data_IF_539369714619
#
_entry.id   IF_539369714619
#
_cell.length_a   1.000
_cell.length_b   1.000
_cell.length_c   1.000
_cell.angle_alpha   90.00
_cell.angle_beta   90.00
_cell.angle_gamma   90.00
#
_symmetry.space_group_name_H-M   'P 1'
#
loop_
_entity.id
_entity.type
_entity.pdbx_description
1 polymer ?
#
# COMPACT_ATOMS: atom_id res chain seq x y z
N UNK A 1 18.70 7.60 0.79
CA UNK A 1 18.56 8.67 1.58
C UNK A 1 17.34 8.92 2.54
N UNK A 2 17.52 9.55 3.89
CA UNK A 2 16.42 9.31 5.02
C UNK A 2 15.67 10.69 4.18
N UNK A 3 14.28 10.83 4.59
CA UNK A 3 13.32 11.69 4.11
C UNK A 3 13.80 13.03 5.10
N UNK A 4 13.66 14.02 4.70
CA UNK A 4 13.71 15.35 5.62
C UNK A 4 11.98 15.02 6.08
N UNK A 5 11.68 14.45 7.40
CA UNK A 5 10.90 14.17 8.12
C UNK A 5 11.21 15.17 9.49
N UNK A 6 10.61 16.15 10.32
CA UNK A 6 10.94 16.37 11.69
C UNK A 6 9.71 15.91 12.65
N UNK A 7 10.03 15.43 13.37
CA UNK A 7 9.30 14.88 14.46
C UNK A 7 8.77 13.23 14.47
N UNK A 8 9.18 12.68 13.32
CA UNK A 8 8.15 11.24 13.13
C UNK A 8 9.34 10.21 12.37
N UNK A 9 8.93 9.26 12.29
CA UNK A 9 9.52 8.13 11.57
C UNK A 9 9.57 7.86 10.27
N UNK A 10 9.85 7.61 9.16
CA UNK A 10 9.54 6.94 7.68
C UNK A 10 8.02 6.04 8.00
N UNK A 11 8.03 5.14 8.90
CA UNK A 11 6.78 4.39 9.67
C UNK A 11 5.92 5.09 9.56
N UNK A 12 6.07 6.06 10.46
CA UNK A 12 4.63 6.77 10.49
C UNK A 12 4.05 7.51 9.77
N UNK A 13 5.17 7.98 8.78
CA UNK A 13 4.65 9.05 7.50
C UNK A 13 4.03 8.33 6.65
N UNK A 14 4.33 7.03 6.22
CA UNK A 14 3.83 6.37 5.22
C UNK A 14 2.92 5.75 6.16
N UNK A 15 2.33 4.88 7.20
CA UNK A 15 1.40 5.04 7.92
C UNK A 15 -0.02 6.27 7.76
N UNK A 16 0.42 7.46 7.70
CA UNK A 16 -0.48 8.57 7.83
C UNK A 16 -0.38 8.76 6.33
N UNK A 17 0.55 8.72 5.20
CA UNK A 17 0.22 8.69 4.03
C UNK A 17 -1.04 7.67 3.46
N UNK A 18 -0.74 6.57 3.80
CA UNK A 18 -2.25 5.40 3.72
C UNK A 18 -3.37 5.89 4.63
N UNK A 19 -3.41 6.17 5.89
CA UNK A 19 -4.60 6.41 6.40
C UNK A 19 -5.44 7.96 5.67
N UNK A 20 -4.96 8.80 4.87
CA UNK A 20 -5.32 9.74 3.67
C UNK A 20 -6.19 8.68 2.75
N UNK A 21 -5.80 7.74 2.91
CA UNK A 21 -6.58 6.40 1.37
C UNK A 21 -7.59 5.93 2.11
N UNK A 22 -8.21 6.21 3.73
CA UNK A 22 -9.42 5.57 3.82
C UNK A 22 -10.61 6.74 3.70
N UNK A 23 -11.39 6.25 3.63
CA UNK A 23 -12.65 7.22 3.61
C UNK A 23 -13.79 6.74 4.20
N UNK A 24 -14.50 7.40 5.10
CA UNK A 24 -15.65 7.09 6.24
C UNK A 24 -16.48 6.49 5.31
N UNK A 25 -17.22 5.58 6.48
CA UNK A 25 -18.16 4.70 5.70
C UNK A 25 -17.49 3.57 4.69
N UNK A 26 -16.07 3.50 4.71
CA UNK A 26 -15.59 2.36 3.64
C UNK A 26 -15.58 0.95 4.36
N UNK A 27 -16.07 -0.18 3.68
CA UNK A 27 -15.11 -1.47 4.52
C UNK A 27 -13.75 -1.47 3.59
N UNK A 28 -12.68 -1.54 4.30
CA UNK A 28 -11.20 -1.60 4.04
C UNK A 28 -10.73 -2.98 4.52
N UNK A 29 -9.74 -3.46 4.10
CA UNK A 29 -9.61 -5.14 4.34
C UNK A 29 -8.15 -4.81 4.39
N UNK A 30 -7.18 -5.65 5.03
CA UNK A 30 -6.01 -5.65 5.25
C UNK A 30 -5.11 -6.49 5.15
N UNK A 31 -4.81 -6.89 4.58
CA UNK A 31 -3.30 -8.32 4.82
C UNK A 31 -2.66 -8.80 6.07
N UNK A 32 -2.26 -10.12 6.12
CA UNK A 32 -2.02 -10.81 7.07
C UNK A 32 -0.50 -10.21 7.49
N UNK A 33 0.45 -9.71 6.83
CA UNK A 33 1.78 -9.10 7.09
C UNK A 33 1.86 -7.59 6.12
N UNK A 34 0.72 -6.68 6.82
CA UNK A 34 0.73 -5.75 6.48
C UNK A 34 0.25 -4.47 7.88
N UNK A 35 1.53 -4.46 8.54
CA UNK A 35 1.49 -3.65 9.75
C UNK A 35 1.37 -1.83 9.30
N UNK A 36 1.93 -1.94 8.38
CA UNK A 36 1.89 -0.14 7.99
C UNK A 36 0.44 0.25 7.77
N UNK A 37 -0.22 -0.65 6.92
CA UNK A 37 -1.40 -0.45 6.11
C UNK A 37 -2.67 -0.51 7.42
N UNK A 38 -2.25 -1.03 8.32
CA UNK A 38 -3.05 -1.27 9.54
C UNK A 38 -2.96 -0.43 10.37
N UNK A 39 -1.90 0.05 10.72
CA UNK A 39 -1.73 1.47 11.56
C UNK A 39 -2.02 2.37 10.90
N UNK A 40 -1.72 2.60 9.32
CA UNK A 40 -2.47 3.82 8.51
C UNK A 40 -4.02 3.88 8.84
N UNK A 41 -4.96 2.47 8.88
CA UNK A 41 -6.19 2.19 8.92
C UNK A 41 -6.79 2.68 10.21
N UNK A 42 -6.18 2.28 11.61
CA UNK A 42 -6.45 2.62 12.81
C UNK A 42 -6.24 4.27 13.31
N UNK A 43 -5.19 4.97 12.10
CA UNK A 43 -5.30 6.46 12.80
C UNK A 43 -6.24 6.79 12.25
N UNK A 44 -6.45 6.37 10.74
CA UNK A 44 -7.76 6.97 10.12
C UNK A 44 -9.12 6.77 10.68
N UNK A 45 -9.87 6.11 11.05
CA UNK A 45 -10.61 5.21 12.39
C UNK A 45 -10.68 6.29 13.15
N UNK A 46 -9.60 6.79 13.87
CA UNK A 46 -9.37 7.47 14.80
C UNK A 46 -9.64 8.97 14.73
N UNK A 47 -9.34 9.67 13.43
CA UNK A 47 -8.91 11.20 13.43
C UNK A 47 -10.46 11.27 12.22
N UNK A 48 -10.61 10.49 11.40
CA UNK A 48 -11.23 11.39 9.73
C UNK A 48 -12.74 10.37 9.57
N UNK A 49 -12.08 8.69 10.17
CA UNK A 49 -13.05 7.23 8.98
C UNK A 49 -13.66 6.87 10.45
N UNK A 50 -14.03 7.63 11.32
CA UNK A 50 -14.84 6.87 12.46
C UNK A 50 -15.86 5.70 12.29
N UNK A 51 -16.78 5.75 11.03
CA UNK A 51 -17.92 5.08 10.85
C UNK A 51 -17.23 3.87 9.71
N UNK A 52 -16.25 3.87 9.05
CA UNK A 52 -15.55 2.80 8.19
C UNK A 52 -15.26 1.40 9.03
N UNK A 53 -15.41 0.53 8.35
CA UNK A 53 -15.47 -0.92 9.33
C UNK A 53 -13.70 -1.58 8.52
N UNK A 54 -13.11 -2.12 8.92
CA UNK A 54 -12.56 -2.60 8.85
C UNK A 54 -11.68 -4.09 9.14
N UNK A 55 -11.56 -5.13 8.15
CA UNK A 55 -11.22 -6.17 8.63
C UNK A 55 -9.05 -6.34 8.35
N UNK A 56 -8.74 -7.65 9.45
CA UNK A 56 -7.24 -7.96 9.32
C UNK A 56 -7.87 -9.42 9.34
N UNK A 57 -6.97 -9.84 8.17
CA UNK A 57 -6.80 -11.09 7.45
C UNK A 57 -6.07 -12.18 9.07
N UNK A 58 -6.79 -13.18 9.29
CA UNK A 58 -5.72 -13.55 10.18
C UNK A 58 -6.12 -13.47 11.91
N UNK A 59 -6.67 -12.06 12.19
CA UNK A 59 -7.12 -11.49 13.18
C UNK A 59 -8.23 -12.21 13.88
N UNK A 60 -8.28 -12.25 15.41
CA UNK A 60 -8.92 -12.86 16.28
C UNK A 60 -10.65 -11.71 16.41
N UNK A 61 -9.98 -10.75 16.84
CA UNK A 61 -10.65 -9.10 17.04
C UNK A 61 -11.77 -8.48 15.71
N UNK A 62 -11.29 -9.29 14.48
CA UNK A 62 -11.88 -9.27 13.21
C UNK A 62 -11.83 -10.45 12.53
N UNK A 63 -12.63 -11.32 13.08
CA UNK A 63 -12.70 -13.08 11.91
C UNK A 63 -13.46 -12.60 11.07
N UNK A 64 -12.89 -13.34 10.18
CA UNK A 64 -13.58 -13.99 9.05
C UNK A 64 -14.40 -15.37 9.34
N UNK A 65 -15.88 -15.51 9.08
CA UNK A 65 -16.15 -16.99 9.44
C UNK A 65 -16.13 -18.00 8.72
N UNK A 66 -15.92 -18.18 7.20
CA UNK A 66 -15.37 -18.66 6.39
C UNK A 66 -13.92 -18.42 5.72
N UNK A 67 -13.17 -18.07 6.64
CA UNK A 67 -11.48 -17.37 6.11
C UNK A 67 -11.73 -16.60 4.78
N UNK A 68 -10.87 -17.00 4.19
CA UNK A 68 -10.18 -16.11 2.86
C UNK A 68 -11.41 -16.36 1.33
N UNK A 69 -12.68 -17.51 1.82
CA UNK A 69 -13.81 -17.43 0.98
C UNK A 69 -14.61 -16.26 1.50
N UNK A 70 -14.91 -15.91 2.66
CA UNK A 70 -15.72 -14.72 2.73
C UNK A 70 -15.37 -13.31 2.40
N UNK A 71 -13.80 -13.17 1.98
CA UNK A 71 -13.66 -12.07 1.95
C UNK A 71 -13.71 -11.52 0.23
N UNK A 72 -13.51 -12.94 -0.92
CA UNK A 72 -13.44 -12.88 -1.83
C UNK A 72 -15.15 -13.04 -2.15
N UNK A 73 -16.28 -13.55 -0.93
CA UNK A 73 -17.40 -13.15 -1.74
C UNK A 73 -17.73 -11.67 -1.88
N UNK A 74 -17.31 -10.79 0.02
CA UNK A 74 -17.43 -9.46 0.05
C UNK A 74 -16.86 -8.74 -1.66
N UNK A 75 -15.69 -9.07 -1.90
CA UNK A 75 -15.36 -8.18 -2.84
C UNK A 75 -16.02 -8.45 -4.07
N UNK A 76 -16.53 -9.96 -4.71
CA UNK A 76 -17.45 -10.24 -5.72
C UNK A 76 -18.99 -9.12 -5.77
N UNK A 77 -19.36 -9.14 -4.41
CA UNK A 77 -20.43 -8.71 -4.16
C UNK A 77 -20.58 -6.82 -4.15
N UNK A 78 -19.40 -6.41 -4.71
CA UNK A 78 -18.60 -5.15 -4.27
C UNK A 78 -19.15 -4.44 -2.97
N UNK A 79 -18.76 -5.03 -1.90
CA UNK A 79 -19.06 -5.05 -0.22
C UNK A 79 -17.39 -4.65 -0.11
N UNK A 80 -16.45 -4.78 -0.87
CA UNK A 80 -15.03 -4.30 -0.13
C UNK A 80 -14.94 -2.87 -0.90
N UNK A 81 -14.46 -1.69 -0.49
CA UNK A 81 -14.27 -0.90 -1.20
C UNK A 81 -12.66 -0.53 -1.13
N UNK A 82 -11.86 -0.90 -0.29
CA UNK A 82 -10.47 -0.76 -0.02
C UNK A 82 -9.90 -1.62 0.29
N UNK A 83 -8.68 -2.07 -0.43
CA UNK A 83 -7.56 -3.18 -0.03
C UNK A 83 -6.36 -3.04 -0.40
N UNK A 84 -4.91 -3.17 0.32
CA UNK A 84 -4.05 -2.82 0.54
C UNK A 84 -3.29 -3.76 -0.24
N UNK A 85 -2.22 -3.82 -1.10
CA UNK A 85 -1.26 -4.75 -2.03
C UNK A 85 0.40 -4.75 -2.06
N UNK A 86 0.75 -4.95 -2.42
CA UNK A 86 2.25 -5.20 -1.95
C UNK A 86 3.13 -5.96 -3.88
N UNK A 87 4.00 -6.22 -3.89
CA UNK A 87 4.44 -6.93 -5.27
C UNK A 87 6.17 -7.37 -4.87
N UNK A 88 6.38 -8.01 -5.79
CA UNK A 88 8.25 -7.83 -5.39
C UNK A 88 8.19 -7.22 -7.40
N UNK A 89 7.94 -6.84 -7.72
CA UNK A 89 8.19 -6.55 -9.03
C UNK A 89 6.03 -5.43 -9.04
N UNK A 90 6.01 -3.94 -9.80
CA UNK A 90 5.51 -3.73 -9.70
C UNK A 90 5.83 -2.35 -11.10
N UNK A 91 5.24 -2.87 -12.24
CA UNK A 91 5.28 -2.38 -13.26
C UNK A 91 4.28 -0.72 -13.89
N UNK A 92 5.00 -0.06 -14.91
CA UNK A 92 4.48 1.12 -15.33
C UNK A 92 3.33 0.97 -15.31
N UNK A 93 2.64 -0.29 -16.01
CA UNK A 93 1.43 -0.05 -16.26
C UNK A 93 -0.10 -1.19 -14.87
N UNK A 94 1.16 -0.89 -13.59
CA UNK A 94 0.50 -0.99 -12.60
C UNK A 94 0.22 -2.62 -12.04
N UNK A 95 1.13 -3.33 -13.20
CA UNK A 95 0.71 -5.07 -13.10
C UNK A 95 1.57 -5.44 -11.54
N UNK A 96 1.20 -6.38 -10.87
CA UNK A 96 1.96 -6.51 -9.73
C UNK A 96 2.67 -8.26 -10.33
N UNK A 97 3.92 -8.15 -9.84
CA UNK A 97 4.36 -9.64 -9.30
C UNK A 97 4.73 -10.22 -8.15
N UNK A 98 4.31 -11.50 -7.98
CA UNK A 98 4.05 -12.24 -6.87
C UNK A 98 4.70 -13.51 -7.21
N UNK A 99 5.00 -13.75 -8.68
CA UNK A 99 5.29 -15.29 -8.49
C UNK A 99 6.90 -15.54 -9.02
N UNK A 100 7.53 -14.38 -9.72
CA UNK A 100 8.71 -15.28 -10.11
C UNK A 100 9.53 -14.08 -10.34
N UNK A 101 10.42 -14.32 -10.35
CA UNK A 101 11.88 -13.38 -11.10
C UNK A 101 12.38 -14.11 -12.14
N UNK A 102 12.29 -13.64 -13.56
CA UNK A 102 13.01 -13.81 -14.57
C UNK A 102 12.59 -15.03 -14.99
N UNK A 103 12.35 -15.71 -16.41
CA UNK A 103 11.86 -16.69 -17.00
C UNK A 103 10.86 -17.59 -16.22
N UNK A 104 9.53 -18.12 -16.30
CA UNK A 104 8.84 -18.50 -16.03
C UNK A 104 9.22 -19.98 -15.54
N UNK A 105 9.42 -20.89 -16.60
CA UNK A 105 10.22 -22.12 -17.03
C UNK A 105 11.48 -21.90 -16.29
N UNK A 106 12.30 -21.34 -15.79
CA UNK A 106 13.48 -21.29 -15.59
C UNK A 106 13.79 -20.37 -14.75
N UNK A 107 12.86 -19.78 -13.34
CA UNK A 107 13.40 -18.54 -12.80
C UNK A 107 14.55 -18.63 -12.13
N UNK A 108 14.97 -17.16 -11.89
CA UNK A 108 16.47 -17.00 -10.89
C UNK A 108 16.14 -16.90 -9.34
N UNK A 109 14.65 -16.36 -9.44
CA UNK A 109 13.79 -16.41 -7.80
C UNK A 109 12.45 -17.01 -7.90
N UNK A 110 11.96 -18.34 -7.27
CA UNK A 110 10.08 -18.37 -6.97
C UNK A 110 10.23 -17.70 -6.20
N UNK A 111 8.69 -17.13 -6.15
CA UNK A 111 8.58 -15.94 -4.94
C UNK A 111 7.11 -17.13 -4.38
N UNK A 112 6.56 -16.63 -3.29
CA UNK A 112 5.13 -17.24 -2.96
C UNK A 112 4.32 -17.62 -3.78
N UNK A 113 3.96 -16.81 -4.74
CA UNK A 113 2.91 -16.39 -5.44
C UNK A 113 1.75 -15.16 -4.80
N UNK A 114 0.59 -15.41 -5.66
CA UNK A 114 -0.09 -14.09 -5.31
C UNK A 114 -1.37 -14.59 -4.28
N UNK A 115 -1.48 -16.02 -3.95
CA UNK A 115 -2.58 -16.16 -3.35
C UNK A 115 -3.92 -15.17 -3.87
N UNK A 116 -5.32 -14.85 -3.00
CA UNK A 116 -6.08 -14.20 -3.47
C UNK A 116 -5.64 -12.79 -3.90
N UNK A 117 -4.21 -12.47 -4.09
CA UNK A 117 -4.20 -10.98 -4.79
C UNK A 117 -5.16 -10.53 -6.16
N UNK A 118 -4.71 -11.63 -6.93
CA UNK A 118 -5.32 -11.51 -8.57
C UNK A 118 -6.51 -11.01 -8.54
N UNK A 119 -7.29 -11.66 -7.60
CA UNK A 119 -8.98 -11.76 -7.65
C UNK A 119 -8.97 -10.13 -6.86
N UNK A 120 -8.16 -10.10 -5.93
CA UNK A 120 -8.90 -9.09 -4.72
C UNK A 120 -8.30 -7.76 -5.32
N UNK A 121 -7.03 -7.54 -6.58
CA UNK A 121 -7.18 -6.25 -7.18
C UNK A 121 -8.19 -6.06 -8.24
N UNK A 122 -9.11 -6.97 -8.90
CA UNK A 122 -9.93 -6.52 -9.48
C UNK A 122 -11.29 -6.35 -9.34
N UNK A 123 -11.60 -7.34 -8.51
CA UNK A 123 -12.59 -7.11 -7.64
C UNK A 123 -13.27 -5.55 -6.50
N UNK A 124 -11.79 -5.75 -5.64
CA UNK A 124 -12.34 -4.66 -4.82
C UNK A 124 -12.30 -3.02 -5.53
N UNK A 125 -13.44 -1.99 -4.82
CA UNK A 125 -13.09 -1.17 -5.63
C UNK A 125 -12.15 -0.09 -6.30
N UNK A 126 -11.30 -0.41 -4.83
CA UNK A 126 -9.94 0.15 -5.15
C UNK A 126 -8.97 -0.17 -4.38
N UNK A 127 -7.69 -0.62 -4.72
CA UNK A 127 -6.74 -0.82 -4.04
C UNK A 127 -5.29 -0.15 -4.23
N UNK A 128 -4.74 0.18 -2.78
CA UNK A 128 -3.74 1.25 -2.86
C UNK A 128 -3.03 0.14 -2.80
N UNK A 129 -1.89 0.01 -3.85
CA UNK A 129 -0.27 -0.69 -3.69
C UNK A 129 0.45 0.34 -2.54
N UNK A 130 1.27 -0.23 -1.90
CA UNK A 130 2.64 0.01 -0.96
C UNK A 130 3.87 -0.89 -0.91
N UNK A 131 4.59 0.02 -0.70
CA UNK A 131 6.10 -0.53 -0.42
C UNK A 131 6.70 0.23 0.88
N UNK A 132 7.89 -0.48 1.00
CA UNK A 132 8.51 -0.61 2.25
C UNK A 132 9.89 0.08 1.67
N UNK A 133 10.60 -0.37 0.26
CA UNK A 133 11.44 0.19 -0.03
C UNK A 133 11.10 0.81 -1.52
N UNK A 134 11.98 1.20 -2.08
CA UNK A 134 11.78 1.68 -3.67
C UNK A 134 13.14 1.70 -4.37
N UNK A 135 13.49 0.70 -5.46
CA UNK A 135 14.46 0.48 -6.41
C UNK A 135 13.82 -0.16 -7.69
N UNK A 136 14.98 0.39 -8.86
CA UNK A 136 14.59 -0.51 -10.00
C UNK A 136 14.26 -1.63 -10.50
N UNK A 137 14.38 -2.40 -9.20
CA UNK A 137 14.13 -3.93 -9.25
C UNK A 137 12.98 -4.39 -8.78
N UNK A 138 12.16 -3.13 -7.77
CA UNK A 138 10.98 -3.46 -7.33
C UNK A 138 9.75 -2.50 -8.40
N UNK A 139 10.37 -1.47 -8.73
CA UNK A 139 9.72 -0.64 -10.22
C UNK A 139 10.14 -0.73 -11.38
N UNK A 140 9.85 -1.49 -12.32
CA UNK A 140 9.84 -1.94 -13.56
C UNK A 140 9.40 -1.23 -14.30
N UNK A 141 9.73 -1.59 -16.32
CA UNK A 141 8.85 -0.78 -16.83
C UNK A 141 7.68 -2.02 -16.95
N UNK A 142 8.29 -3.32 -17.44
CA UNK A 142 7.70 -4.51 -17.67
C UNK A 142 7.77 -5.61 -16.55
N UNK A 143 6.49 -6.17 -15.61
CA UNK A 143 6.93 -7.43 -14.91
C UNK A 143 7.56 -8.48 -15.30
N UNK A 144 8.09 -9.37 -14.95
CA UNK A 144 8.57 -10.91 -15.45
C UNK A 144 7.59 -11.59 -15.40
N UNK A 145 6.54 -11.79 -14.68
CA UNK A 145 5.27 -12.55 -14.41
C UNK A 145 4.15 -11.52 -13.93
N UNK A 146 3.03 -11.51 -14.86
CA UNK A 146 2.03 -10.37 -14.02
C UNK A 146 1.07 -11.15 -13.19
N UNK A 147 1.23 -11.64 -12.25
CA UNK A 147 0.24 -12.14 -11.18
C UNK A 147 -1.01 -11.48 -11.13
N UNK A 148 -1.13 -10.77 -10.74
CA UNK A 148 -2.35 -9.59 -10.82
C UNK A 148 -2.48 -8.32 -11.71
N UNK A 149 -3.05 -8.37 -13.00
CA UNK A 149 -3.70 -7.46 -13.80
C UNK A 149 -3.85 -6.07 -13.08
N UNK A 150 -3.33 -5.08 -13.91
CA UNK A 150 -4.21 -3.51 -13.38
C UNK A 150 -5.09 -3.56 -13.83
N UNK A 151 -5.56 -3.90 -15.13
CA UNK A 151 -5.98 -3.57 -16.17
C UNK A 151 -6.60 -4.97 -16.97
N UNK A 152 -7.85 -5.06 -17.20
CA UNK A 152 -8.11 -6.29 -18.51
C UNK A 152 -9.61 -5.41 -19.05
N UNK A 153 -9.58 -4.80 -20.12
CA UNK A 153 -10.80 -4.39 -20.71
C UNK A 153 -11.28 -5.20 -21.42
N UNK A 154 -10.92 -6.38 -21.83
CA UNK A 154 -11.55 -7.70 -22.26
C UNK A 154 -12.74 -8.24 -21.10
N UNK A 155 -12.59 -7.70 -19.97
CA UNK A 155 -13.32 -8.36 -18.88
C UNK A 155 -13.68 -6.34 -18.39
N UNK A 156 -15.17 -6.58 -18.60
CA UNK A 156 -15.60 -4.80 -18.16
C UNK A 156 -16.43 -5.27 -16.77
N UNK A 157 -16.53 -6.64 -16.54
CA UNK A 157 -17.36 -6.75 -14.79
C UNK A 157 -16.22 -6.77 -14.01
N UNK A 158 -14.77 -6.87 -13.86
CA UNK A 158 -13.57 -6.36 -13.41
C UNK A 158 -13.63 -4.73 -12.89
N UNK A 159 -14.21 -4.71 -12.08
CA UNK A 159 -14.29 -3.22 -11.60
C UNK A 159 -13.71 -2.25 -10.92
N UNK A 160 -12.27 -3.70 -10.34
CA UNK A 160 -11.32 -2.80 -9.50
C UNK A 160 -10.14 -2.30 -10.00
N UNK A 161 -9.05 -2.32 -9.19
CA UNK A 161 -7.99 -1.71 -10.00
C UNK A 161 -6.71 -1.38 -8.77
N UNK A 162 -5.69 -0.58 -9.44
CA UNK A 162 -4.66 0.34 -8.36
C UNK A 162 -5.52 1.78 -8.50
N UNK A 163 -5.60 2.60 -7.84
CA UNK A 163 -6.12 3.33 -7.21
C UNK A 163 -4.62 4.25 -6.95
N UNK A 164 -3.86 3.88 -6.40
CA UNK A 164 -2.92 4.28 -5.66
C UNK A 164 -1.88 3.86 -5.33
N UNK A 165 -0.20 4.81 -5.35
CA UNK A 165 0.93 3.76 -4.71
C UNK A 165 1.56 4.78 -4.21
N UNK A 166 1.86 3.87 -2.79
CA UNK A 166 2.53 4.98 -2.04
C UNK A 166 3.75 4.18 -1.05
N UNK A 167 4.92 5.41 -2.06
CA UNK A 167 6.68 4.64 -1.54
C UNK A 167 7.45 5.00 -0.52
N UNK A 168 8.43 4.64 -0.36
CA UNK A 168 8.87 5.75 0.53
C UNK A 168 9.63 6.92 -0.38
N UNK A 169 9.34 7.09 -1.16
CA UNK A 169 9.96 8.57 -2.38
C UNK A 169 8.94 8.75 -2.58
N UNK A 170 7.84 8.63 -2.92
CA UNK A 170 6.76 9.29 -3.44
C UNK A 170 5.14 8.60 -3.42
N UNK A 171 4.36 9.42 -3.60
CA UNK A 171 3.10 8.74 -4.58
C UNK A 171 2.57 9.30 -5.71
N UNK A 172 2.41 8.02 -5.96
CA UNK A 172 1.70 7.93 -7.39
C UNK A 172 0.46 7.70 -7.72
N UNK A 173 -0.62 8.26 -8.47
CA UNK A 173 -1.87 7.90 -8.48
C UNK A 173 -2.18 6.84 -9.91
N UNK A 174 -3.33 6.34 -10.32
CA UNK A 174 -3.35 5.76 -11.62
C UNK A 174 -4.54 6.11 -12.53
N UNK A 175 -3.78 6.80 -13.17
CA UNK A 175 -4.58 7.12 -14.86
C UNK A 175 -5.25 5.98 -15.27
N UNK A 176 -6.30 5.87 -14.96
CA UNK A 176 -7.30 4.66 -15.61
C UNK A 176 -7.73 5.10 -17.07
N UNK A 177 -7.67 6.29 -17.98
CA UNK A 177 -7.07 6.34 -18.97
C UNK A 177 -6.28 5.83 -20.01
N UNK A 178 -5.28 6.29 -19.52
CA UNK A 178 -3.87 5.98 -20.16
C UNK A 178 -3.04 4.65 -19.77
N UNK A 179 -3.89 4.07 -18.44
CA UNK A 179 -3.40 2.74 -18.00
C UNK A 179 -1.97 2.84 -17.58
N UNK A 180 -2.26 3.60 -16.36
CA UNK A 180 -0.61 3.81 -15.83
C UNK A 180 -0.25 4.88 -14.70
N UNK A 181 0.73 4.86 -14.37
CA UNK A 181 0.99 5.56 -13.30
C UNK A 181 1.12 6.68 -13.58
N UNK A 182 0.40 7.69 -12.89
CA UNK A 182 1.57 9.30 -12.49
C UNK A 182 1.39 9.83 -11.31
N UNK A 183 3.05 10.39 -11.26
CA UNK A 183 3.43 11.07 -10.58
C UNK A 183 2.48 12.27 -9.85
N UNK A 184 2.06 11.58 -8.37
CA UNK A 184 1.07 12.79 -7.83
C UNK A 184 1.95 13.81 -6.50
N UNK A 185 2.82 13.12 -5.92
CA UNK A 185 3.82 14.21 -5.03
C UNK A 185 4.93 13.60 -4.65
N UNK A 186 5.77 13.82 -4.43
CA UNK A 186 7.39 13.65 -4.05
C UNK A 186 7.21 13.87 -2.48
N UNK A 187 7.98 13.00 -1.64
CA UNK A 187 8.04 12.76 -0.24
C UNK A 187 8.99 13.73 0.27
N UNK A 188 8.94 13.83 1.59
CA UNK A 188 9.90 15.55 1.91
C UNK A 188 11.43 15.38 1.93
N UNK A 189 12.36 16.10 1.23
CA UNK A 189 13.40 16.08 0.88
C UNK A 189 13.82 14.89 -0.34
N UNK A 190 13.09 14.69 -1.22
CA UNK A 190 13.25 13.79 -1.95
C UNK A 190 12.61 14.63 -3.57
N UNK A 191 13.62 14.86 -4.42
CA UNK A 191 13.98 15.46 -5.69
C UNK A 191 13.28 14.25 -6.72
N UNK A 192 12.68 14.72 -8.11
CA UNK A 192 12.40 14.19 -8.81
C UNK A 192 13.56 13.27 -9.03
N UNK A 193 14.90 14.42 -9.56
CA UNK A 193 15.94 13.39 -10.23
C UNK A 193 16.38 11.89 -8.91
N UNK A 194 16.32 11.80 -7.88
CA UNK A 194 16.42 11.04 -7.34
C UNK A 194 15.46 9.65 -6.94
N UNK A 195 13.99 10.28 -7.31
CA UNK A 195 12.86 9.39 -6.89
C UNK A 195 13.08 8.59 -9.04
N UNK A 196 13.28 9.49 -9.49
CA UNK A 196 13.25 8.80 -11.21
C UNK A 196 14.70 7.97 -11.18
N UNK A 197 15.31 8.20 -10.89
CA UNK A 197 16.85 7.05 -10.46
C UNK A 197 16.41 5.96 -10.08
N UNK A 198 15.51 6.13 -9.09
CA UNK A 198 15.09 4.66 -8.26
C UNK A 198 14.15 4.14 -8.95
N UNK A 199 13.45 4.52 -9.66
CA UNK A 199 12.31 4.17 -10.80
C UNK A 199 12.62 3.78 -12.25
N UNK A 200 12.47 2.13 -12.67
CA UNK A 200 12.40 1.54 -13.60
C UNK A 200 11.74 1.80 -14.97
N UNK A 201 10.67 3.11 -14.96
CA UNK A 201 9.96 3.76 -15.80
C UNK A 201 9.95 4.89 -15.77
N UNK A 202 9.28 6.03 -16.72
CA UNK A 202 9.44 7.57 -16.53
C UNK A 202 8.50 7.91 -15.61
N UNK A 203 9.15 9.01 -14.52
CA UNK A 203 7.92 9.42 -13.47
C UNK A 203 7.80 10.63 -14.03
N UNK A 204 5.98 10.41 -14.39
CA UNK A 204 5.31 11.93 -15.07
C UNK A 204 4.29 12.36 -14.58
N UNK A 205 4.12 13.57 -14.20
CA UNK A 205 4.89 14.92 -14.46
C UNK A 205 6.40 15.15 -14.05
N UNK A 206 7.16 15.39 -15.22
CA UNK A 206 8.16 15.88 -14.64
C UNK A 206 9.05 16.48 -12.99
N UNK A 207 7.59 16.96 -12.25
CA UNK A 207 7.53 17.75 -11.51
C UNK A 207 6.56 17.48 -10.86
N UNK A 208 6.17 17.47 -9.19
CA UNK A 208 5.31 17.40 -8.36
C UNK A 208 5.32 18.08 -7.19
N UNK A 209 4.17 18.30 -6.42
CA UNK A 209 4.12 18.83 -5.46
C UNK A 209 4.62 18.03 -4.27
N UNK A 210 5.03 18.55 -3.01
CA UNK A 210 5.76 18.13 -1.77
C UNK A 210 4.49 17.38 -1.57
N UNK A 211 4.60 16.07 -0.92
CA UNK A 211 3.25 15.50 0.26
C UNK A 211 3.29 15.94 1.68
N UNK A 212 2.24 16.74 2.30
CA UNK A 212 2.50 16.63 3.15
C UNK A 212 3.09 15.93 4.33
N UNK A 213 3.58 16.47 5.27
CA UNK A 213 4.26 15.52 6.45
C UNK A 213 2.78 15.45 7.83
N UNK A 214 2.46 14.44 8.01
CA UNK A 214 2.02 14.90 9.48
C UNK A 214 2.08 15.75 10.29
N UNK A 215 0.89 16.15 10.90
CA UNK A 215 0.62 17.11 11.87
C UNK A 215 1.50 16.54 13.31
N UNK A 216 1.62 17.50 14.28
CA UNK A 216 2.59 16.85 15.79
C UNK A 216 1.13 15.85 16.77
N UNK A 217 -0.23 16.47 16.29
CA UNK A 217 -1.64 15.84 16.65
C UNK A 217 -1.49 14.54 15.81
N UNK A 218 -1.98 14.29 14.52
CA UNK A 218 -1.59 13.41 13.70
C UNK A 218 -0.09 12.09 14.01
N UNK A 219 0.66 12.63 14.26
CA UNK A 219 2.14 11.81 15.10
C UNK A 219 1.52 10.93 16.67
N UNK A 220 1.07 12.26 17.41
CA UNK A 220 0.76 11.48 18.43
C UNK A 220 -0.58 10.73 18.37
N UNK A 221 -1.25 10.84 17.81
CA UNK A 221 -2.77 9.48 17.40
C UNK A 221 -2.15 8.50 16.75
N UNK A 222 -1.09 8.67 15.77
CA UNK A 222 -0.64 7.38 15.54
C UNK A 222 -0.04 6.65 16.61
N UNK A 223 0.84 7.23 17.00
CA UNK A 223 1.76 6.84 18.55
C UNK A 223 0.77 5.65 19.59
N UNK A 224 -0.52 6.81 19.62
CA UNK A 224 -1.58 6.52 20.78
C UNK A 224 -2.10 4.94 20.21
N UNK A 225 -2.22 4.36 19.01
CA UNK A 225 -2.91 3.13 18.46
C UNK A 225 -1.44 2.19 18.37
N UNK A 226 -0.52 2.55 18.43
CA UNK A 226 0.59 1.41 18.79
C UNK A 226 0.19 0.15 20.12
N UNK A 227 -0.27 0.15 20.88
CA UNK A 227 -0.79 -0.82 21.67
C UNK A 227 -2.12 -1.64 20.53
N UNK A 228 -2.81 -1.17 20.07
CA UNK A 228 -4.09 -1.52 19.29
C UNK A 228 -3.35 -2.69 18.39
N UNK A 229 -2.17 -1.70 17.75
CA UNK A 229 -1.21 -2.27 16.38
C UNK A 229 -0.83 -3.66 16.97
N UNK A 230 0.04 -3.12 17.77
CA UNK A 230 0.64 -4.88 19.50
C UNK A 230 0.15 -6.05 19.17
N UNK A 231 -1.67 -6.28 19.39
CA UNK A 231 -1.76 -7.11 19.66
C UNK A 231 -2.29 -7.90 18.29
N UNK A 232 -1.83 -7.33 17.06
CA UNK A 232 -1.75 -8.34 16.25
C UNK A 232 -0.24 -8.61 15.28
N UNK A 233 0.24 -7.27 15.77
CA UNK A 233 2.05 -7.08 15.45
C UNK A 233 3.12 -6.88 16.18
N UNK A 234 3.02 -7.74 16.99
CA UNK A 234 3.81 -7.35 18.38
C UNK A 234 5.20 -7.50 18.25
N UNK A 235 5.99 -8.02 17.25
CA UNK A 235 7.35 -7.46 17.23
C UNK A 235 7.82 -6.35 15.96
N UNK A 236 6.59 -5.85 15.43
CA UNK A 236 6.60 -4.74 14.57
C UNK A 236 6.50 -3.87 15.47
N UNK A 237 5.69 -3.68 16.24
CA UNK A 237 5.12 -2.46 17.37
C UNK A 237 6.52 -2.19 18.13
N UNK A 238 7.39 -3.41 18.92
CA UNK A 238 7.70 -3.31 19.55
C UNK A 238 9.34 -2.24 18.89
N UNK A 239 9.58 -2.98 17.91
CA UNK A 239 10.38 -2.18 16.80
C UNK A 239 10.30 -0.90 16.55
N UNK A 240 8.87 -0.64 16.24
CA UNK A 240 8.58 0.90 16.20
C UNK A 240 8.72 1.46 17.26
N UNK A 241 7.93 1.35 17.99
CA UNK A 241 8.44 2.00 19.84
C UNK A 241 9.90 2.48 19.91
N UNK A 242 10.93 1.32 19.80
CA UNK A 242 12.20 1.49 19.73
C UNK A 242 12.59 2.86 18.64
N UNK A 243 11.98 2.61 17.44
CA UNK A 243 12.65 3.92 16.38
C UNK A 243 11.96 5.54 17.16
N UNK A 244 10.86 5.27 17.56
CA UNK A 244 10.35 6.37 18.42
C UNK A 244 11.66 7.01 19.53
N UNK A 245 11.78 6.48 19.94
CA UNK A 245 12.35 6.53 21.46
C UNK A 245 13.91 7.09 20.57
N UNK A 246 14.57 6.96 19.76
CA UNK A 246 15.72 7.30 18.97
C UNK A 246 15.23 8.55 18.13
N UNK A 247 13.74 8.92 18.42
CA UNK A 247 13.87 10.42 17.61
C UNK A 247 13.83 11.58 19.23
N UNK A 248 13.43 11.12 20.43
CA UNK A 248 13.54 12.31 21.34
C UNK A 248 15.12 12.30 21.40
N UNK A 249 15.64 14.04 21.68
CA UNK A 249 16.81 14.79 21.85
C UNK A 249 17.18 14.42 23.44
#
# INVERSE_FOLDING_TARGET
>A
MPLALSGCTPDEFLAFRISQEVRDFERTAVGTLSPVPLWGVLHAQASHAGHGKYLLLGSRETPLTEGSKELFDLAQRGKLDLFFLSGAQIDRKGNINLTCIGPYGSPKVRLPGGAGSAMLYYMTRRVVLFTLSHSPRLFVEKCDFVTSAASTPQYPWRRGGPSRLITPLCTMDYDTQAGEWRLLSLHPGVSHAEAQKETGFPLLPGSAPETPSPSPGDTALLRARIPVLANSYPVFARALQARIGALSP
#
